data_IF_685258051405
#
_entry.id   IF_685258051405
#
_cell.length_a   1.000
_cell.length_b   1.000
_cell.length_c   1.000
_cell.angle_alpha   90.00
_cell.angle_beta   90.00
_cell.angle_gamma   90.00
#
_symmetry.space_group_name_H-M   'P 1'
#
loop_
_entity.id
_entity.type
_entity.pdbx_description
1 polymer ?
#
# COMPACT_ATOMS: atom_id res chain seq x y z
N UNK A 1 60.39 -87.89 22.81
CA UNK A 1 59.36 -87.49 22.85
C UNK A 1 59.54 -86.02 23.60
N UNK A 2 58.72 -85.23 22.44
CA UNK A 2 59.06 -83.42 22.92
C UNK A 2 59.84 -82.71 22.21
N UNK A 3 59.81 -81.89 21.75
CA UNK A 3 58.79 -81.02 20.83
C UNK A 3 58.62 -80.18 19.95
N UNK A 4 58.10 -80.32 18.60
CA UNK A 4 58.14 -79.75 17.29
C UNK A 4 57.59 -78.56 17.49
N UNK A 5 58.45 -77.40 17.68
CA UNK A 5 58.11 -75.56 17.48
C UNK A 5 57.87 -75.45 16.50
N UNK A 6 56.19 -75.48 16.38
CA UNK A 6 55.61 -74.89 15.15
C UNK A 6 55.53 -73.70 15.49
N UNK A 7 56.23 -72.67 14.63
CA UNK A 7 56.39 -71.20 14.73
C UNK A 7 55.27 -71.02 13.27
N UNK A 8 53.90 -70.35 14.30
CA UNK A 8 52.62 -69.81 13.69
C UNK A 8 53.46 -68.60 13.10
N UNK A 9 53.62 -68.09 12.17
CA UNK A 9 53.53 -66.56 11.10
C UNK A 9 52.17 -66.33 11.19
N UNK A 10 51.46 -66.00 11.80
CA UNK A 10 50.49 -64.94 11.39
C UNK A 10 50.73 -64.02 10.69
N UNK A 11 49.93 -63.65 9.76
CA UNK A 11 50.37 -62.23 9.05
C UNK A 11 49.45 -60.89 9.55
N UNK A 12 51.06 -60.17 10.26
CA UNK A 12 50.23 -58.56 10.88
C UNK A 12 49.27 -58.59 9.50
N UNK A 13 47.99 -58.61 9.76
CA UNK A 13 46.78 -58.14 9.01
C UNK A 13 47.06 -56.70 9.77
N UNK A 14 47.82 -55.80 9.48
CA UNK A 14 47.34 -54.24 9.45
C UNK A 14 46.10 -54.15 9.44
N UNK A 15 45.63 -53.97 10.62
CA UNK A 15 44.29 -52.67 10.69
C UNK A 15 44.27 -52.04 10.70
N UNK A 16 44.27 -51.61 9.28
CA UNK A 16 44.40 -50.15 8.84
C UNK A 16 42.60 -50.30 9.26
N UNK A 17 42.50 -49.67 10.33
CA UNK A 17 41.08 -49.00 10.97
C UNK A 17 40.74 -48.14 9.30
N UNK A 18 40.14 -48.65 8.94
CA UNK A 18 38.96 -47.67 8.10
C UNK A 18 38.30 -46.98 8.99
N UNK A 19 38.57 -45.71 9.50
CA UNK A 19 38.33 -44.35 9.87
C UNK A 19 37.16 -44.63 8.70
N UNK A 20 36.18 -44.86 8.56
CA UNK A 20 35.40 -44.52 7.78
C UNK A 20 34.82 -43.14 8.24
N UNK A 21 35.67 -42.11 7.57
CA UNK A 21 35.35 -40.16 7.57
C UNK A 21 33.85 -40.26 6.74
N UNK A 22 33.12 -40.45 7.88
CA UNK A 22 31.55 -40.42 7.52
C UNK A 22 31.75 -38.72 7.42
N UNK A 23 31.00 -37.87 6.92
CA UNK A 23 30.23 -36.67 6.46
C UNK A 23 29.91 -36.16 8.09
N UNK A 24 30.34 -35.71 8.98
CA UNK A 24 29.39 -35.31 9.97
C UNK A 24 28.31 -34.49 9.61
N UNK A 25 27.53 -34.27 10.46
CA UNK A 25 25.82 -33.75 10.49
C UNK A 25 26.33 -32.17 11.15
N UNK A 26 25.10 -31.15 11.07
CA UNK A 26 25.49 -30.15 11.92
C UNK A 26 25.92 -29.98 13.27
N UNK A 27 25.54 -30.98 13.69
CA UNK A 27 26.04 -31.45 15.45
C UNK A 27 27.45 -31.98 15.64
N UNK A 28 28.37 -32.20 14.23
CA UNK A 28 29.57 -32.83 14.29
C UNK A 28 29.39 -34.18 14.41
N UNK A 29 28.23 -34.79 14.67
CA UNK A 29 28.52 -36.06 14.61
C UNK A 29 28.59 -36.83 13.16
N UNK A 30 29.55 -37.68 13.29
CA UNK A 30 30.10 -38.45 12.09
C UNK A 30 28.72 -39.42 11.57
N UNK A 31 28.45 -39.19 10.45
CA UNK A 31 26.83 -40.20 9.76
C UNK A 31 26.10 -40.12 10.79
N UNK A 32 25.36 -38.56 11.35
CA UNK A 32 24.25 -38.00 11.64
C UNK A 32 23.32 -37.75 11.13
N UNK A 33 22.26 -37.59 10.84
CA UNK A 33 21.03 -37.39 10.24
C UNK A 33 20.72 -36.16 10.74
N UNK A 34 21.31 -35.02 11.41
CA UNK A 34 20.45 -33.86 11.74
C UNK A 34 21.14 -32.79 10.59
N UNK A 35 19.98 -31.75 10.04
CA UNK A 35 20.49 -30.90 9.25
C UNK A 35 20.39 -29.00 9.75
N UNK A 36 20.79 -28.61 9.08
CA UNK A 36 20.46 -27.00 9.83
C UNK A 36 19.27 -26.61 9.14
N UNK A 37 18.37 -25.98 10.07
CA UNK A 37 17.22 -25.37 9.05
C UNK A 37 17.30 -24.22 8.97
N UNK A 38 16.52 -23.81 8.02
CA UNK A 38 16.57 -22.05 7.69
C UNK A 38 16.54 -21.16 8.88
N UNK A 39 15.91 -21.37 9.80
CA UNK A 39 16.55 -20.63 10.91
C UNK A 39 17.51 -21.13 12.12
N UNK A 40 18.73 -21.71 11.55
CA UNK A 40 19.83 -22.00 12.08
C UNK A 40 20.22 -23.43 13.44
N UNK A 41 18.41 -23.82 13.56
CA UNK A 41 18.72 -24.94 14.56
C UNK A 41 19.04 -26.32 13.69
N UNK A 42 20.16 -26.99 14.62
CA UNK A 42 20.86 -27.74 14.23
C UNK A 42 20.05 -29.04 14.77
N UNK A 43 19.06 -29.73 14.17
CA UNK A 43 17.87 -31.43 14.64
C UNK A 43 17.77 -31.86 13.34
N UNK A 44 17.06 -33.04 13.63
CA UNK A 44 16.38 -34.32 12.35
C UNK A 44 14.70 -33.98 11.98
N UNK A 45 13.91 -32.89 13.08
CA UNK A 45 12.83 -33.57 13.12
C UNK A 45 12.48 -32.02 12.01
N UNK A 46 11.60 -32.51 11.09
CA UNK A 46 11.22 -32.06 9.79
C UNK A 46 10.37 -30.90 10.41
N UNK A 47 9.18 -31.38 11.15
CA UNK A 47 8.10 -30.52 11.85
C UNK A 47 8.18 -29.39 12.97
N UNK A 48 9.62 -29.15 13.01
CA UNK A 48 10.09 -27.72 13.19
C UNK A 48 11.11 -26.91 12.69
N UNK A 49 11.21 -27.54 11.89
CA UNK A 49 11.68 -26.79 10.45
C UNK A 49 11.05 -25.61 10.33
N UNK A 50 11.63 -24.14 10.85
CA UNK A 50 10.92 -23.31 10.92
C UNK A 50 10.18 -22.25 9.74
N UNK A 51 8.86 -22.35 9.57
CA UNK A 51 7.91 -21.78 8.42
C UNK A 51 8.32 -20.50 8.45
N UNK A 52 7.97 -20.02 7.18
CA UNK A 52 8.00 -18.35 6.79
C UNK A 52 6.69 -17.75 7.62
N UNK A 53 6.72 -16.90 8.36
CA UNK A 53 5.54 -16.03 8.72
C UNK A 53 4.82 -14.91 7.58
N UNK A 54 3.70 -14.43 7.42
CA UNK A 54 3.00 -13.90 6.37
C UNK A 54 4.20 -12.52 5.95
N UNK A 55 5.08 -12.08 6.88
CA UNK A 55 5.38 -11.22 6.49
C UNK A 55 7.07 -11.44 5.83
N UNK A 56 7.25 -12.99 5.52
CA UNK A 56 8.71 -13.58 4.77
C UNK A 56 9.42 -13.16 6.24
N UNK A 57 9.33 -13.73 7.11
CA UNK A 57 10.36 -13.81 8.51
C UNK A 57 10.26 -15.33 8.58
N UNK A 58 11.44 -15.84 8.69
CA UNK A 58 11.32 -17.42 9.24
C UNK A 58 10.91 -17.27 10.98
N UNK A 59 10.03 -18.46 10.87
CA UNK A 59 10.00 -18.27 12.82
C UNK A 59 9.44 -17.08 13.32
N UNK A 60 8.66 -16.32 12.43
CA UNK A 60 8.27 -14.81 12.80
C UNK A 60 6.99 -15.06 13.36
N UNK A 61 5.74 -14.32 14.12
CA UNK A 61 4.79 -14.32 14.43
C UNK A 61 3.89 -13.20 14.01
N UNK A 62 4.65 -12.65 12.92
CA UNK A 62 3.11 -11.68 12.62
C UNK A 62 2.02 -12.29 12.34
N UNK A 63 0.98 -11.32 12.93
CA UNK A 63 -0.35 -11.37 12.22
C UNK A 63 -0.61 -10.32 10.88
N UNK A 64 -1.13 -11.15 9.88
CA UNK A 64 -1.25 -10.18 8.78
C UNK A 64 -2.49 -9.92 8.86
N UNK A 65 -2.47 -8.79 8.36
CA UNK A 65 -4.18 -7.67 7.97
C UNK A 65 -3.93 -6.61 8.23
N UNK A 66 -5.11 -5.57 7.46
CA UNK A 66 -5.32 -4.05 7.29
C UNK A 66 -4.97 -3.36 8.78
N UNK A 67 -3.65 -2.85 8.71
CA UNK A 67 -3.59 -2.01 9.87
C UNK A 67 -4.05 -0.24 9.80
N UNK A 68 -4.54 -0.02 8.63
CA UNK A 68 -4.92 1.38 8.70
C UNK A 68 -7.06 1.29 9.14
N UNK A 69 -6.76 1.82 10.61
CA UNK A 69 -7.84 1.82 11.30
C UNK A 69 -9.10 2.52 10.40
N UNK A 70 -8.58 3.04 9.13
CA UNK A 70 -9.57 3.91 8.11
C UNK A 70 -10.17 3.38 7.17
N UNK A 71 -9.94 1.49 6.94
CA UNK A 71 -10.22 0.58 5.87
C UNK A 71 -11.01 0.32 6.13
N UNK A 72 -11.89 -0.27 5.60
CA UNK A 72 -13.13 -1.10 5.39
C UNK A 72 -13.03 -2.46 6.69
N UNK A 73 -12.09 -3.06 6.15
CA UNK A 73 -11.16 -4.29 6.28
C UNK A 73 -9.87 -4.16 7.60
N UNK A 74 -10.61 -3.05 8.37
CA UNK A 74 -9.15 -2.68 9.64
C UNK A 74 -9.24 -4.02 10.55
N UNK A 75 -8.12 -4.78 10.76
CA UNK A 75 -7.78 -5.51 11.83
C UNK A 75 -7.18 -5.47 12.77
N UNK A 76 -7.84 -4.57 13.83
CA UNK A 76 -6.80 -4.66 15.02
C UNK A 76 -6.10 -5.23 15.70
N UNK A 77 -5.58 -6.56 15.53
CA UNK A 77 -4.98 -7.62 15.87
C UNK A 77 -3.25 -7.73 15.12
N UNK A 78 -3.84 -7.37 13.48
CA UNK A 78 -2.72 -7.23 12.39
C UNK A 78 -1.42 -6.08 13.20
N UNK A 79 -0.14 -7.29 13.07
CA UNK A 79 1.25 -7.07 13.62
C UNK A 79 1.97 -6.32 12.38
N UNK A 80 1.47 -6.82 11.07
CA UNK A 80 1.90 -6.62 10.05
C UNK A 80 0.86 -6.13 8.67
N UNK A 81 1.35 -4.86 7.84
CA UNK A 81 -0.15 -5.14 7.36
C UNK A 81 0.42 -5.58 5.69
N UNK A 82 -0.53 -6.61 5.17
CA UNK A 82 -0.23 -7.38 4.25
C UNK A 82 -0.62 -6.48 2.61
N UNK A 83 -1.00 -5.16 2.83
CA UNK A 83 -1.35 -5.02 1.58
C UNK A 83 -3.23 -5.23 1.33
N UNK A 84 -3.74 -5.73 2.32
CA UNK A 84 -5.13 -5.87 1.95
C UNK A 84 -6.63 -5.00 2.11
N UNK A 85 -5.60 -3.98 2.53
CA UNK A 85 -6.65 -2.97 2.86
C UNK A 85 -7.37 -2.02 1.92
N UNK A 86 -8.78 -2.69 2.10
CA UNK A 86 -9.97 -1.93 1.32
C UNK A 86 -9.96 -0.79 1.70
N UNK A 87 -9.40 0.34 0.76
CA UNK A 87 -9.24 1.95 1.05
C UNK A 87 -10.77 2.55 0.24
N UNK A 88 -11.71 3.06 1.42
CA UNK A 88 -12.95 3.37 1.19
C UNK A 88 -14.29 3.15 1.39
N UNK A 89 -14.73 3.32 2.07
CA UNK A 89 -16.43 3.06 1.69
C UNK A 89 -16.48 4.17 0.73
N UNK A 90 -16.75 3.70 -0.61
CA UNK A 90 -17.77 4.40 -1.49
C UNK A 90 -19.09 3.95 -0.85
N UNK A 91 -19.60 5.38 -0.43
CA UNK A 91 -20.88 5.49 0.08
C UNK A 91 -21.82 5.66 -0.66
N UNK A 92 -21.46 5.72 -2.11
CA UNK A 92 -21.80 5.67 -3.63
C UNK A 92 -21.08 7.34 -4.24
N UNK A 93 -20.97 7.30 -5.34
CA UNK A 93 -20.55 8.69 -6.37
C UNK A 93 -21.80 9.42 -5.84
N UNK A 94 -21.81 9.83 -5.12
CA UNK A 94 -22.89 11.17 -3.90
C UNK A 94 -22.34 12.81 -4.85
N UNK A 95 -23.32 13.14 -5.46
CA UNK A 95 -22.36 14.87 -6.06
C UNK A 95 -23.62 15.82 -5.22
N UNK A 96 -23.10 17.25 -4.82
CA UNK A 96 -24.24 18.26 -5.15
C UNK A 96 -24.96 18.43 -6.42
N UNK A 97 -26.44 18.37 -6.04
CA UNK A 97 -27.53 19.01 -7.38
C UNK A 97 -28.05 20.48 -7.43
N UNK A 98 -27.34 21.13 -7.81
CA UNK A 98 -27.65 22.89 -7.87
C UNK A 98 -28.96 22.55 -8.88
N UNK A 99 -30.19 23.33 -9.09
CA UNK A 99 -31.20 23.03 -10.21
C UNK A 99 -31.26 24.68 -10.32
N UNK A 100 -30.33 25.43 -10.19
CA UNK A 100 -30.41 26.91 -10.66
C UNK A 100 -31.45 27.93 -9.24
N UNK A 101 -31.73 27.51 -8.67
CA UNK A 101 -32.39 28.39 -7.86
C UNK A 101 -32.24 28.59 -6.46
N UNK A 102 -31.54 29.68 -6.34
CA UNK A 102 -31.34 29.58 -4.96
C UNK A 102 -30.43 28.44 -4.01
N UNK A 103 -29.17 27.88 -5.11
CA UNK A 103 -28.37 26.94 -4.52
C UNK A 103 -27.29 27.37 -4.14
N UNK A 104 -26.46 26.90 -2.51
CA UNK A 104 -25.70 27.20 -2.49
C UNK A 104 -25.17 26.45 -1.01
N UNK A 105 -24.20 26.11 -1.03
CA UNK A 105 -23.55 25.55 0.39
C UNK A 105 -22.76 26.76 1.13
N UNK A 106 -22.94 27.11 2.19
CA UNK A 106 -22.23 28.27 3.16
C UNK A 106 -21.75 27.30 3.76
N UNK A 107 -20.36 27.71 3.91
CA UNK A 107 -19.47 26.74 4.47
C UNK A 107 -18.59 27.38 5.46
N UNK A 108 -18.85 28.90 6.07
CA UNK A 108 -18.40 29.82 6.54
C UNK A 108 -17.24 30.64 6.24
N UNK A 109 -16.11 30.92 7.03
CA UNK A 109 -15.00 31.36 6.61
C UNK A 109 -13.96 30.52 6.97
N UNK A 110 -13.83 29.44 5.65
CA UNK A 110 -12.81 28.58 5.61
C UNK A 110 -11.69 28.91 5.25
N UNK A 111 -11.94 29.53 3.93
CA UNK A 111 -10.75 30.31 3.13
C UNK A 111 -9.12 31.14 3.67
N UNK A 112 -8.40 30.56 3.78
CA UNK A 112 -7.16 31.65 4.46
C UNK A 112 -6.97 32.33 3.74
N UNK A 113 -6.61 33.98 3.93
CA UNK A 113 -6.05 34.95 3.01
C UNK A 113 -4.55 35.40 2.85
N UNK A 114 -4.19 34.01 2.93
CA UNK A 114 -2.61 32.89 2.12
C UNK A 114 -2.97 32.61 0.62
N UNK A 115 -1.84 31.91 0.47
CA UNK A 115 -1.84 31.28 -0.41
C UNK A 115 -2.74 30.07 0.13
N UNK A 116 -3.77 29.42 -1.46
CA UNK A 116 -4.51 28.61 -1.59
C UNK A 116 -4.81 27.61 -3.04
N UNK A 117 -5.07 26.45 -2.79
CA UNK A 117 -5.85 26.31 -4.30
C UNK A 117 -7.10 25.35 -4.00
N UNK A 118 -7.93 26.05 -4.89
CA UNK A 118 -9.52 25.46 -5.30
C UNK A 118 -9.44 24.52 -6.32
N UNK A 119 -10.35 23.35 -6.05
CA UNK A 119 -10.76 22.56 -7.16
C UNK A 119 -11.94 21.54 -6.75
N UNK A 120 -12.27 21.61 -7.50
CA UNK A 120 -13.61 20.67 -7.46
C UNK A 120 -13.74 19.82 -8.88
N UNK A 121 -14.53 18.77 -8.33
CA UNK A 121 -15.15 18.24 -9.83
C UNK A 121 -16.83 18.61 -10.13
N UNK A 122 -16.68 19.31 -11.63
CA UNK A 122 -17.97 20.24 -11.49
C UNK A 122 -18.85 19.23 -12.72
N UNK A 123 -19.84 19.19 -13.24
CA UNK A 123 -21.12 19.33 -14.56
C UNK A 123 -21.52 20.46 -14.62
N UNK A 124 -21.64 20.70 -15.60
CA UNK A 124 -22.20 21.35 -16.19
C UNK A 124 -23.64 21.37 -17.29
N UNK A 125 -25.18 21.45 -16.81
CA UNK A 125 -25.97 20.36 -17.72
C UNK A 125 -25.93 20.98 -18.98
N UNK A 126 -26.50 20.46 -20.18
CA UNK A 126 -26.98 21.74 -21.35
C UNK A 126 -27.71 22.59 -21.80
N UNK A 127 -28.61 22.62 -20.92
CA UNK A 127 -30.19 23.38 -20.87
C UNK A 127 -30.23 24.28 -20.24
N UNK A 128 -28.87 24.58 -19.17
CA UNK A 128 -28.69 25.49 -18.39
C UNK A 128 -27.93 26.90 -19.08
N UNK A 129 -28.41 27.68 -18.59
CA UNK A 129 -28.02 28.97 -19.33
C UNK A 129 -27.43 29.96 -18.63
N UNK A 130 -27.56 29.71 -17.00
CA UNK A 130 -26.60 31.01 -16.20
C UNK A 130 -25.74 30.93 -15.91
N UNK A 131 -24.65 31.84 -15.21
CA UNK A 131 -23.51 32.16 -14.40
C UNK A 131 -23.02 31.10 -13.83
N UNK A 132 -22.74 30.03 -13.27
CA UNK A 132 -21.94 29.18 -12.47
C UNK A 132 -21.05 29.67 -11.80
N UNK A 133 -21.27 30.02 -10.78
CA UNK A 133 -20.39 30.12 -9.24
C UNK A 133 -20.02 28.49 -8.67
N UNK A 134 -18.42 28.22 -8.63
CA UNK A 134 -18.31 27.20 -8.15
C UNK A 134 -18.11 27.02 -6.48
N UNK A 135 -16.48 28.06 -6.30
CA UNK A 135 -16.17 27.70 -5.40
C UNK A 135 -15.71 29.89 -4.89
N UNK A 136 -16.54 30.47 -4.15
CA UNK A 136 -16.52 31.93 -3.79
C UNK A 136 -16.05 32.01 -2.23
N UNK A 137 -15.10 33.35 -2.17
CA UNK A 137 -15.05 32.99 -0.27
C UNK A 137 -15.60 34.67 -0.22
N UNK A 138 -15.42 35.27 0.64
CA UNK A 138 -15.74 36.98 0.74
C UNK A 138 -15.58 37.75 -0.60
N UNK A 139 -15.70 38.95 -0.30
CA UNK A 139 -16.02 39.90 -1.62
C UNK A 139 -14.48 39.75 -2.11
N UNK A 140 -14.77 39.74 -3.12
CA UNK A 140 -13.96 39.86 -4.50
C UNK A 140 -13.37 38.83 -5.32
N UNK A 141 -13.65 37.30 -4.72
CA UNK A 141 -12.73 35.99 -5.24
C UNK A 141 -13.84 35.49 -5.79
N UNK A 142 -13.45 34.53 -7.07
CA UNK A 142 -14.23 33.71 -7.47
C UNK A 142 -13.64 32.81 -8.26
N UNK A 143 -14.18 31.39 -8.37
CA UNK A 143 -13.70 30.69 -9.92
C UNK A 143 -14.93 29.82 -10.32
N UNK A 144 -15.65 30.53 -10.87
CA UNK A 144 -16.57 30.35 -11.89
C UNK A 144 -16.46 30.30 -13.57
N UNK A 145 -17.85 29.85 -14.12
CA UNK A 145 -18.12 29.98 -15.44
C UNK A 145 -19.29 30.42 -16.00
N UNK A 146 -18.52 32.17 -16.30
CA UNK A 146 -19.52 33.04 -16.99
C UNK A 146 -19.89 32.62 -18.20
N UNK A 147 -21.22 33.00 -18.59
CA UNK A 147 -21.91 32.96 -19.87
C UNK A 147 -21.31 33.80 -20.71
N UNK A 148 -20.52 35.30 -20.42
CA UNK A 148 -20.34 36.20 -21.05
C UNK A 148 -19.35 35.82 -21.49
N UNK A 149 -18.69 35.11 -21.57
CA UNK A 149 -17.51 34.61 -21.16
C UNK A 149 -17.18 32.94 -22.19
N UNK A 150 -18.32 32.65 -22.87
CA UNK A 150 -18.30 31.73 -24.00
C UNK A 150 -18.42 30.31 -22.91
N UNK A 151 -18.72 30.64 -21.21
CA UNK A 151 -18.60 29.43 -20.30
C UNK A 151 -17.25 28.95 -19.97
N UNK A 152 -16.74 29.48 -20.51
CA UNK A 152 -14.52 29.44 -19.91
C UNK A 152 -14.46 29.52 -18.14
N UNK A 153 -13.83 28.37 -17.83
CA UNK A 153 -13.08 28.55 -16.46
C UNK A 153 -12.69 29.53 -16.39
N UNK A 154 -13.62 30.40 -15.13
CA UNK A 154 -12.51 31.97 -15.02
C UNK A 154 -12.24 31.47 -13.83
N UNK A 155 -11.38 32.82 -13.19
CA UNK A 155 -10.93 33.21 -11.67
C UNK A 155 -10.23 34.50 -11.80
N UNK A 156 -10.32 34.61 -10.28
CA UNK A 156 -9.95 35.60 -9.49
C UNK A 156 -10.43 36.53 -8.64
N UNK A 157 -9.60 37.93 -7.77
CA UNK A 157 -9.84 38.29 -6.67
C UNK A 157 -9.97 39.91 -6.90
N UNK A 158 -10.41 40.74 -5.81
CA UNK A 158 -10.61 41.89 -5.53
C UNK A 158 -11.25 42.82 -6.63
N UNK A 159 -12.73 42.02 -7.00
CA UNK A 159 -13.47 42.01 -8.11
C UNK A 159 -12.52 42.71 -9.59
N UNK A 160 -11.71 41.67 -9.99
CA UNK A 160 -11.10 41.47 -10.87
C UNK A 160 -11.38 39.84 -11.21
N UNK A 161 -12.74 39.10 -11.63
CA UNK A 161 -13.73 38.17 -11.93
C UNK A 161 -13.09 36.92 -12.62
N UNK A 162 -11.98 37.71 -14.07
CA UNK A 162 -11.41 36.59 -14.83
C UNK A 162 -10.46 36.74 -15.44
N UNK A 163 -9.42 37.19 -13.76
CA UNK A 163 -7.87 37.66 -14.23
C UNK A 163 -6.86 36.15 -14.73
N UNK A 164 -7.90 35.31 -13.99
CA UNK A 164 -7.22 33.79 -15.14
C UNK A 164 -8.70 33.12 -16.25
N UNK A 165 -8.43 32.64 -17.00
CA UNK A 165 -9.16 31.98 -17.35
C UNK A 165 -8.68 30.62 -18.60
N UNK A 166 -9.72 30.41 -18.62
CA UNK A 166 -9.34 28.58 -19.81
C UNK A 166 -9.11 29.25 -21.08
N UNK A 167 -8.75 28.39 -22.10
CA UNK A 167 -8.58 28.83 -23.64
C UNK A 167 -10.03 28.00 -24.19
N UNK A 168 -10.89 27.32 -23.66
CA UNK A 168 -11.88 26.50 -24.02
C UNK A 168 -12.89 26.47 -23.46
N UNK A 169 -14.16 26.47 -23.45
CA UNK A 169 -15.61 26.52 -22.54
C UNK A 169 -15.23 24.98 -22.13
N UNK A 170 -15.69 24.73 -20.55
CA UNK A 170 -15.85 24.01 -20.13
C UNK A 170 -16.98 22.72 -20.82
N UNK A 171 -16.81 21.30 -21.14
CA UNK A 171 -17.91 20.97 -21.64
C UNK A 171 -19.13 20.41 -20.57
N UNK A 172 -19.88 19.93 -21.69
CA UNK A 172 -21.62 19.67 -21.14
C UNK A 172 -21.69 18.14 -21.05
N UNK A 173 -22.39 17.88 -19.95
CA UNK A 173 -23.49 16.65 -19.84
C UNK A 173 -21.96 16.02 -19.63
N UNK A 174 -21.07 15.97 -18.87
CA UNK A 174 -19.56 15.05 -18.31
C UNK A 174 -18.82 15.99 -16.98
N UNK A 175 -18.16 15.07 -17.03
CA UNK A 175 -17.88 15.42 -15.46
C UNK A 175 -16.38 16.50 -15.69
N UNK A 176 -16.12 17.31 -14.78
CA UNK A 176 -14.78 18.12 -15.55
C UNK A 176 -14.03 18.14 -13.89
N UNK A 177 -13.12 18.20 -13.80
CA UNK A 177 -12.08 18.45 -12.58
C UNK A 177 -11.50 19.52 -12.99
N UNK A 178 -11.38 20.47 -11.81
CA UNK A 178 -11.33 22.12 -12.25
C UNK A 178 -10.38 22.61 -10.83
N UNK A 179 -9.32 23.44 -10.91
CA UNK A 179 -8.57 23.56 -10.25
C UNK A 179 -7.90 25.23 -10.84
N UNK A 180 -7.93 25.81 -9.82
CA UNK A 180 -6.87 27.24 -9.77
C UNK A 180 -6.33 27.34 -8.42
N UNK A 181 -5.02 28.49 -8.93
CA UNK A 181 -4.28 28.64 -7.55
C UNK A 181 -3.67 30.03 -7.85
#
# INVERSE_FOLDING_TARGET
MRKKNFVLFLPLLFWLSCEEDLPKDCAGVPGGDAVEDDCGVCDDNPSNDCEEDCAGILGGNNICGCTDSTAVNYNSTATFDDGSCERFIDNGEFFLSFDGVDDYVDLGDMLSQEAYTKVAWVKREPEDNGNYNIISGNTGHALWVPSSNGYKLAAGHDGAWTSVQDNEALSTGEWNFVAVT
#
